data_IF_819792382203
#
_entry.id   IF_819792382203
#
_cell.length_a   1.000
_cell.length_b   1.000
_cell.length_c   1.000
_cell.angle_alpha   90.00
_cell.angle_beta   90.00
_cell.angle_gamma   90.00
#
_symmetry.space_group_name_H-M   'P 1'
#
loop_
_entity.id
_entity.type
_entity.pdbx_description
1 polymer ?
#
# COMPACT_ATOMS: atom_id res chain seq x y z
N UNK A 1 14.64 -10.55 15.96
CA UNK A 1 14.44 -9.01 15.38
C UNK A 1 12.79 -9.03 15.09
N UNK A 2 12.76 -10.08 14.76
CA UNK A 2 10.91 -10.25 14.52
C UNK A 2 10.25 -9.43 15.73
N UNK A 3 9.75 -9.94 16.95
CA UNK A 3 9.47 -9.40 18.18
C UNK A 3 9.38 -7.87 17.69
N UNK A 4 10.31 -7.14 17.77
CA UNK A 4 10.74 -5.59 17.97
C UNK A 4 10.09 -5.15 16.83
N UNK A 5 9.45 -5.64 15.60
CA UNK A 5 9.01 -4.97 14.86
C UNK A 5 7.25 -5.19 14.60
N UNK A 6 7.01 -5.99 15.31
CA UNK A 6 5.67 -5.89 15.64
C UNK A 6 4.74 -5.31 16.09
N UNK A 7 5.23 -3.96 17.29
CA UNK A 7 4.48 -2.87 17.45
C UNK A 7 4.59 -1.81 16.46
N UNK A 8 5.93 -1.77 15.86
CA UNK A 8 5.64 -0.77 14.67
C UNK A 8 4.12 -1.14 13.85
N UNK A 9 3.99 -2.17 13.39
CA UNK A 9 2.69 -2.73 12.13
C UNK A 9 1.58 -2.37 13.04
N UNK A 10 1.63 -2.99 14.41
CA UNK A 10 0.55 -2.67 15.33
C UNK A 10 0.25 -0.92 15.46
N UNK A 11 0.66 -0.53 15.87
CA UNK A 11 0.89 1.12 15.80
C UNK A 11 0.62 1.64 14.30
N UNK A 12 1.07 1.53 13.32
CA UNK A 12 0.96 2.25 12.21
C UNK A 12 -1.00 1.84 11.76
N UNK A 13 -1.54 0.94 11.98
CA UNK A 13 -2.91 0.78 11.93
C UNK A 13 -3.38 1.16 13.05
N UNK A 14 -3.38 1.13 13.84
CA UNK A 14 -3.96 1.58 15.25
C UNK A 14 -4.06 2.87 15.32
N UNK A 15 -3.29 3.26 15.26
CA UNK A 15 -3.33 5.27 14.96
C UNK A 15 -3.60 5.81 14.23
N UNK A 16 -4.50 5.06 12.73
CA UNK A 16 -4.79 5.63 11.46
C UNK A 16 -6.08 6.31 11.82
N UNK A 17 -6.76 5.89 12.57
CA UNK A 17 -8.15 6.47 12.82
C UNK A 17 -8.18 7.78 13.80
N UNK A 18 -7.15 7.84 14.62
CA UNK A 18 -6.70 9.19 15.17
C UNK A 18 -6.17 10.08 14.57
N UNK A 19 -5.25 9.46 13.84
CA UNK A 19 -4.56 10.74 11.82
C UNK A 19 -5.56 11.35 11.15
N UNK A 20 -6.63 10.35 11.35
CA UNK A 20 -7.59 10.98 10.53
C UNK A 20 -8.26 11.87 10.81
N UNK A 21 -8.78 11.93 11.91
CA UNK A 21 -9.58 12.67 13.48
C UNK A 21 -8.81 13.54 13.70
N UNK A 22 -7.39 13.56 13.66
CA UNK A 22 -6.80 15.17 14.12
C UNK A 22 -6.60 16.00 12.73
N UNK A 23 -6.35 14.90 11.66
CA UNK A 23 -6.49 15.70 9.98
C UNK A 23 -7.27 16.66 9.80
N UNK A 24 -8.35 16.17 10.17
CA UNK A 24 -10.18 16.94 10.04
C UNK A 24 -10.12 17.80 11.15
N UNK A 25 -9.50 17.72 12.23
CA UNK A 25 -9.98 19.29 13.05
C UNK A 25 -8.97 20.43 13.00
N UNK A 26 -7.82 20.08 12.68
CA UNK A 26 -6.34 20.44 12.45
C UNK A 26 -6.19 21.09 11.07
N UNK A 27 -5.00 20.19 10.34
CA UNK A 27 -5.25 20.54 8.70
C UNK A 27 -4.70 19.62 8.15
N UNK A 28 -4.59 19.21 7.34
CA UNK A 28 -4.37 18.02 6.12
C UNK A 28 -2.71 18.18 5.92
N UNK A 29 -2.47 19.57 5.61
CA UNK A 29 -1.44 19.89 5.19
C UNK A 29 -0.03 20.05 6.97
N UNK A 30 -0.60 20.51 7.90
CA UNK A 30 0.01 20.25 8.73
C UNK A 30 0.23 18.49 9.27
N UNK A 31 -0.48 17.78 9.16
CA UNK A 31 -0.76 16.47 9.16
C UNK A 31 0.72 15.83 8.40
N UNK A 32 0.56 15.73 6.83
CA UNK A 32 1.55 15.73 6.18
C UNK A 32 2.75 16.18 6.69
N UNK A 33 3.23 17.56 7.41
CA UNK A 33 4.06 17.93 7.82
C UNK A 33 4.89 17.18 9.02
N UNK A 34 3.97 16.87 9.96
CA UNK A 34 4.33 16.00 11.04
C UNK A 34 4.40 14.53 10.55
N UNK A 35 3.74 13.79 9.53
CA UNK A 35 4.23 12.41 9.18
C UNK A 35 5.78 12.81 8.22
N UNK A 36 6.28 13.52 7.88
CA UNK A 36 7.84 13.33 7.59
C UNK A 36 8.72 13.89 8.46
N UNK A 37 8.11 15.08 9.18
CA UNK A 37 8.78 15.24 10.40
C UNK A 37 9.55 13.64 11.26
N UNK A 38 8.09 13.80 11.70
CA UNK A 38 8.22 12.49 12.76
C UNK A 38 9.04 11.26 12.19
N UNK A 39 8.46 10.99 10.91
CA UNK A 39 8.82 9.52 10.65
C UNK A 39 10.40 9.51 10.55
N UNK A 40 11.05 10.73 9.63
CA UNK A 40 12.34 11.39 9.64
C UNK A 40 13.18 11.11 10.88
N UNK A 41 12.97 11.84 12.03
CA UNK A 41 13.28 12.15 13.29
C UNK A 41 13.53 10.49 13.82
N UNK A 42 12.16 9.86 14.35
CA UNK A 42 12.13 8.48 14.70
C UNK A 42 13.21 7.50 14.19
N UNK A 43 13.18 7.65 12.71
CA UNK A 43 14.33 6.96 11.96
C UNK A 43 15.54 7.34 12.50
N UNK A 44 16.19 8.48 12.51
CA UNK A 44 17.32 8.90 13.06
C UNK A 44 17.87 8.44 14.07
N UNK A 45 17.12 8.37 14.97
CA UNK A 45 16.61 8.03 16.30
C UNK A 45 17.32 6.67 16.95
N UNK A 46 16.32 5.90 15.55
CA UNK A 46 16.41 4.50 15.64
C UNK A 46 17.89 4.36 15.06
N UNK A 47 18.20 4.62 14.22
CA UNK A 47 19.67 4.54 14.13
C UNK A 47 21.45 4.71 15.21
N UNK A 48 20.75 5.62 16.28
CA UNK A 48 21.32 5.53 17.07
C UNK A 48 21.15 4.74 18.85
N UNK A 49 20.60 3.70 18.27
CA UNK A 49 20.01 2.81 19.26
C UNK A 49 20.97 1.84 19.50
N UNK A 50 21.44 2.01 20.62
CA UNK A 50 22.21 0.74 21.80
C UNK A 50 21.83 -0.69 21.89
N UNK A 51 20.53 -1.10 22.08
CA UNK A 51 20.32 -2.17 22.56
C UNK A 51 18.91 -2.80 20.91
N UNK A 52 18.21 -3.97 21.09
CA UNK A 52 16.95 -4.12 20.44
C UNK A 52 15.74 -3.75 20.84
N UNK A 53 16.25 -3.22 22.15
CA UNK A 53 14.63 -2.45 22.65
C UNK A 53 14.43 -1.74 22.42
N UNK A 54 15.72 -0.41 22.13
CA UNK A 54 15.97 0.78 21.69
C UNK A 54 15.27 1.02 20.40
N UNK A 55 15.83 -0.24 19.75
CA UNK A 55 15.01 -0.36 18.03
C UNK A 55 13.81 -0.84 18.07
N UNK A 56 13.48 -1.43 18.95
CA UNK A 56 11.61 -1.77 18.87
C UNK A 56 11.10 -0.06 19.55
N UNK A 57 11.14 0.60 19.78
CA UNK A 57 10.84 1.90 20.27
C UNK A 57 10.82 2.45 19.41
N UNK A 58 12.02 2.91 18.39
CA UNK A 58 12.57 3.63 17.57
C UNK A 58 11.59 3.10 16.39
N UNK A 59 11.04 1.84 16.04
CA UNK A 59 10.32 1.35 14.99
C UNK A 59 8.24 1.54 15.22
N UNK A 60 8.54 1.19 16.52
CA UNK A 60 7.20 1.94 17.40
C UNK A 60 6.99 3.57 16.99
N UNK A 61 7.43 4.54 17.05
CA UNK A 61 7.99 5.41 17.05
C UNK A 61 7.23 5.74 15.33
N UNK A 62 8.11 4.90 14.34
CA UNK A 62 8.06 4.96 13.16
C UNK A 62 6.33 4.67 12.35
N UNK A 63 6.22 3.60 13.21
CA UNK A 63 4.60 3.17 13.07
C UNK A 63 3.52 4.44 13.23
N UNK A 64 3.82 4.92 14.32
CA UNK A 64 2.83 5.92 14.69
C UNK A 64 2.51 6.64 13.77
N UNK A 65 3.99 7.75 13.59
CA UNK A 65 3.82 8.68 12.08
C UNK A 65 3.76 7.99 10.64
N UNK A 66 3.90 6.95 10.30
CA UNK A 66 4.03 6.29 9.30
C UNK A 66 2.02 6.22 8.85
N UNK A 67 1.19 5.95 10.31
CA UNK A 67 -0.03 5.82 10.19
C UNK A 67 -0.76 7.34 9.55
N UNK A 68 -0.19 8.36 9.66
CA UNK A 68 -1.20 9.56 9.27
C UNK A 68 -1.08 9.65 7.48
N UNK A 69 -0.19 8.84 6.83
CA UNK A 69 0.05 9.53 5.42
C UNK A 69 -1.08 8.40 4.67
N UNK A 70 -1.55 6.92 4.77
CA UNK A 70 -2.63 6.52 4.19
C UNK A 70 -4.44 7.08 4.48
N UNK A 71 -4.49 7.64 5.91
CA UNK A 71 -6.20 8.32 5.54
C UNK A 71 -5.63 10.08 5.27
N UNK A 72 -4.70 10.19 5.33
CA UNK A 72 -4.72 12.24 4.98
C UNK A 72 -4.40 12.49 3.93
N UNK A 73 -2.93 11.22 3.37
CA UNK A 73 -2.45 11.84 2.10
C UNK A 73 -3.05 11.36 0.80
N UNK A 74 -4.18 9.89 1.17
CA UNK A 74 -4.71 10.04 -0.07
C UNK A 74 -6.38 10.63 0.00
N UNK A 75 -6.82 11.19 1.37
CA UNK A 75 -7.89 11.84 1.16
C UNK A 75 -7.62 13.29 0.40
N UNK A 76 -6.61 13.55 0.29
CA UNK A 76 -5.61 14.91 -0.22
C UNK A 76 -5.73 14.16 -1.92
N UNK A 77 -5.30 14.02 -1.92
CA UNK A 77 -4.81 12.97 -3.56
C UNK A 77 -6.61 13.48 -4.35
N UNK A 78 -7.64 12.65 -3.40
CA UNK A 78 -8.91 12.61 -3.87
C UNK A 78 -9.82 13.87 -4.38
N UNK A 79 -9.59 15.14 -3.04
CA UNK A 79 -9.63 16.02 -3.03
C UNK A 79 -9.24 17.23 -4.08
N UNK A 80 -7.90 17.01 -4.72
CA UNK A 80 -7.71 17.85 -6.01
C UNK A 80 -8.59 17.85 -6.93
N UNK A 81 -9.46 16.94 -7.19
CA UNK A 81 -10.77 16.97 -8.17
C UNK A 81 -9.94 16.21 -9.63
N UNK A 82 -10.67 16.42 -10.81
CA UNK A 82 -10.18 16.12 -12.29
C UNK A 82 -10.14 14.95 -12.51
N UNK A 83 -8.98 14.37 -12.59
CA UNK A 83 -8.91 12.76 -13.24
C UNK A 83 -8.46 11.83 -11.80
N UNK A 84 -9.17 11.86 -11.28
CA UNK A 84 -9.28 11.07 -9.86
C UNK A 84 -8.43 9.59 -9.93
N UNK A 85 -8.52 9.00 -10.91
CA UNK A 85 -7.60 7.73 -11.02
C UNK A 85 -6.85 7.59 -11.63
N UNK A 86 -6.38 8.73 -12.35
CA UNK A 86 -4.89 8.96 -12.53
C UNK A 86 -3.71 9.54 -11.24
N UNK A 87 -4.55 10.08 -10.77
CA UNK A 87 -3.96 11.10 -9.70
C UNK A 87 -3.52 9.67 -8.57
N UNK A 88 -4.55 8.97 -8.26
CA UNK A 88 -4.63 7.66 -7.39
C UNK A 88 -3.47 6.94 -8.19
N UNK A 89 -3.66 6.25 -9.41
CA UNK A 89 -2.75 5.56 -10.03
C UNK A 89 -1.31 6.19 -9.97
N UNK A 90 -0.78 7.63 -10.04
CA UNK A 90 0.45 8.17 -9.57
C UNK A 90 0.98 8.02 -8.37
N UNK A 91 0.01 8.46 -7.08
CA UNK A 91 0.17 7.90 -6.26
C UNK A 91 0.71 6.51 -5.30
N UNK A 92 0.06 5.74 -6.03
CA UNK A 92 0.52 4.69 -6.00
C UNK A 92 1.57 3.81 -6.62
N UNK A 93 2.00 4.51 -7.86
CA UNK A 93 3.07 3.76 -8.34
C UNK A 93 4.26 4.60 -7.33
N UNK A 94 4.09 6.07 -6.57
CA UNK A 94 5.63 6.67 -6.19
C UNK A 94 5.36 5.51 -4.84
N UNK A 95 4.52 5.00 -4.17
CA UNK A 95 4.51 4.02 -3.24
C UNK A 95 4.95 3.01 -3.78
N UNK A 96 4.46 2.11 -4.62
CA UNK A 96 5.18 0.93 -4.77
C UNK A 96 6.47 0.94 -4.97
N UNK A 97 7.56 2.12 -5.69
CA UNK A 97 8.49 2.53 -6.21
C UNK A 97 9.11 2.51 -4.76
N UNK A 98 8.61 2.95 -3.63
CA UNK A 98 9.34 3.05 -2.67
C UNK A 98 9.19 1.43 -1.91
N UNK A 99 8.31 0.51 -2.08
CA UNK A 99 8.23 -0.64 -1.89
C UNK A 99 9.52 -1.81 -2.46
N UNK A 100 9.36 -1.06 -3.80
CA UNK A 100 10.73 -1.79 -4.66
C UNK A 100 12.34 -1.43 -4.05
N UNK A 101 12.28 0.03 -4.24
CA UNK A 101 13.53 0.70 -3.92
C UNK A 101 14.01 0.34 -2.50
N UNK A 102 13.38 0.10 -1.56
CA UNK A 102 13.88 -0.03 -0.16
C UNK A 102 14.71 -1.46 0.64
N UNK A 103 14.29 -2.25 -0.15
CA UNK A 103 15.12 -3.22 -0.18
C UNK A 103 16.75 -3.47 -0.52
N UNK A 104 16.60 -2.40 -1.65
CA UNK A 104 17.75 -2.22 -2.74
C UNK A 104 18.63 -1.11 -1.75
N UNK A 105 18.10 -0.02 -1.58
CA UNK A 105 18.57 1.34 -0.75
C UNK A 105 19.49 0.30 0.58
N UNK A 106 18.61 -0.60 1.46
CA UNK A 106 19.19 -0.65 2.60
C UNK A 106 20.11 -1.95 1.95
N UNK A 107 20.10 -2.48 0.87
CA UNK A 107 21.27 -3.42 0.75
C UNK A 107 22.14 -2.80 0.50
N UNK A 108 22.50 -2.04 -0.30
CA UNK A 108 23.35 -0.91 -0.74
C UNK A 108 24.09 -0.48 0.51
N UNK A 109 23.52 0.38 1.14
CA UNK A 109 23.80 0.84 2.40
C UNK A 109 24.68 -0.17 3.28
N UNK A 110 23.79 -1.61 3.30
CA UNK A 110 24.20 -2.66 4.72
C UNK A 110 25.85 -3.29 3.67
N UNK A 111 26.01 -2.99 2.23
CA UNK A 111 27.00 -3.62 1.94
C UNK A 111 28.26 -2.94 1.92
N UNK A 112 28.70 -1.46 2.61
CA UNK A 112 29.50 -0.95 2.37
C UNK A 112 29.45 -0.01 3.50
N UNK A 113 28.19 0.30 4.49
CA UNK A 113 28.41 0.98 5.71
C UNK A 113 27.44 -0.08 6.68
N UNK A 114 27.60 0.71 8.28
CA UNK A 114 27.18 0.26 9.19
C UNK A 114 25.11 0.89 9.06
N UNK A 115 24.77 -0.15 9.67
CA UNK A 115 23.41 -0.73 9.70
C UNK A 115 22.45 0.62 10.08
N UNK A 116 23.25 1.85 10.85
CA UNK A 116 22.66 2.68 11.13
C UNK A 116 22.58 3.71 10.24
N UNK A 117 23.03 3.73 8.96
CA UNK A 117 22.95 4.48 7.80
C UNK A 117 21.72 4.08 7.10
N UNK A 118 21.18 2.73 7.32
CA UNK A 118 20.01 2.62 6.97
C UNK A 118 18.79 3.31 6.99
N UNK A 119 18.80 3.81 8.39
CA UNK A 119 17.64 4.43 9.29
C UNK A 119 18.01 5.89 9.12
N UNK A 120 18.98 6.23 9.38
CA UNK A 120 19.76 7.66 9.16
C UNK A 120 19.65 8.23 7.80
N UNK A 121 19.92 8.09 6.81
CA UNK A 121 19.99 8.57 5.51
C UNK A 121 18.55 8.94 5.09
N UNK A 122 17.64 7.57 5.38
CA UNK A 122 15.81 7.63 4.77
C UNK A 122 15.50 8.58 5.31
N UNK A 123 15.92 8.87 7.09
CA UNK A 123 15.30 9.35 8.25
C UNK A 123 15.35 10.84 7.25
N UNK A 124 16.97 11.49 7.62
CA UNK A 124 17.36 12.54 6.98
C UNK A 124 16.65 13.43 5.65
N UNK A 125 17.31 11.72 4.57
CA UNK A 125 16.08 12.50 3.47
C UNK A 125 14.22 13.16 3.65
N UNK A 126 13.83 12.15 4.74
CA UNK A 126 12.19 12.76 4.68
C UNK A 126 11.88 14.26 5.75
N UNK A 127 12.98 14.39 6.82
CA UNK A 127 12.91 15.49 7.25
C UNK A 127 13.19 16.83 6.14
N UNK A 128 14.04 16.71 5.15
CA UNK A 128 14.15 17.39 4.13
C UNK A 128 13.03 17.53 3.50
N UNK A 129 12.37 16.60 2.90
CA UNK A 129 11.36 16.61 2.09
C UNK A 129 10.19 17.06 3.06
N UNK A 130 9.92 16.56 4.38
CA UNK A 130 8.75 17.47 5.18
C UNK A 130 9.32 19.06 5.58
N UNK A 131 10.55 19.78 5.18
CA UNK A 131 11.00 20.78 5.67
C UNK A 131 10.59 21.72 4.10
N UNK A 132 10.76 21.25 3.28
CA UNK A 132 10.51 21.52 1.85
C UNK A 132 8.89 21.59 1.47
N UNK A 133 8.07 20.83 1.90
CA UNK A 133 6.91 20.76 1.86
C UNK A 133 6.33 21.63 3.19
N UNK A 134 7.23 21.93 4.20
CA UNK A 134 6.15 23.18 4.74
C UNK A 134 6.35 24.46 4.36
N UNK A 135 7.69 24.88 3.30
CA UNK A 135 8.20 25.93 3.05
C UNK A 135 7.00 26.14 2.00
N UNK A 136 6.90 25.00 0.91
CA UNK A 136 5.67 25.03 -0.10
C UNK A 136 4.44 25.12 0.47
N UNK A 137 3.85 24.91 1.56
CA UNK A 137 3.01 25.38 2.06
C UNK A 137 2.53 26.50 2.54
N UNK A 138 3.79 27.14 3.35
CA UNK A 138 3.90 28.42 3.55
C UNK A 138 4.16 29.55 2.74
N UNK A 139 5.17 29.12 1.31
CA UNK A 139 4.95 30.11 0.08
C UNK A 139 3.44 29.94 -0.58
N UNK A 140 2.16 29.59 -0.03
CA UNK A 140 0.77 29.78 -0.72
C UNK A 140 0.66 27.80 -1.64
N UNK A 141 1.98 27.90 -1.68
CA UNK A 141 1.88 26.47 -3.12
C UNK A 141 0.50 25.15 -2.62
N UNK A 142 0.72 25.11 -1.36
CA UNK A 142 -0.64 23.90 -1.18
C UNK A 142 -2.25 24.74 -0.65
N UNK A 143 -2.34 26.20 -1.24
CA UNK A 143 -4.01 26.44 -0.83
C UNK A 143 -5.05 25.43 -1.59
N UNK A 144 -5.63 25.22 -0.58
CA UNK A 144 -7.12 24.69 -0.55
C UNK A 144 -7.25 25.21 -1.98
N UNK A 145 -8.24 24.37 -2.77
CA UNK A 145 -8.90 25.51 -4.07
C UNK A 145 -9.80 25.91 -2.82
N UNK A 146 -9.84 27.36 -3.19
CA UNK A 146 -11.05 27.92 -2.57
C UNK A 146 -12.16 27.68 -2.83
N UNK A 147 -12.55 26.15 -1.63
CA UNK A 147 -13.71 25.83 -1.44
C UNK A 147 -14.30 27.48 -0.33
N UNK A 148 -15.04 28.50 -1.06
CA UNK A 148 -15.89 28.69 -0.56
C UNK A 148 -16.34 28.28 0.92
N UNK A 149 -15.67 28.64 2.18
CA UNK A 149 -16.36 28.76 3.58
C UNK A 149 -18.01 28.75 3.32
N UNK A 150 -18.39 27.97 2.33
CA UNK A 150 -20.00 27.42 2.52
C UNK A 150 -20.22 26.36 3.47
N UNK A 151 -20.93 26.87 4.80
CA UNK A 151 -20.92 25.94 5.34
C UNK A 151 -20.90 24.70 5.08
N UNK A 152 -20.88 23.64 5.36
CA UNK A 152 -20.31 22.39 5.02
C UNK A 152 -22.04 21.88 5.58
N UNK A 153 -22.75 22.02 4.08
CA UNK A 153 -23.75 21.17 4.21
C UNK A 153 -23.64 19.83 4.12
N UNK A 154 -24.33 19.27 4.63
CA UNK A 154 -23.92 17.37 5.30
C UNK A 154 -24.42 16.87 3.85
N UNK A 155 -23.27 16.87 3.14
CA UNK A 155 -23.71 15.66 1.93
C UNK A 155 -23.85 14.19 2.49
N UNK A 156 -24.95 13.83 1.52
CA UNK A 156 -25.35 12.69 2.02
C UNK A 156 -24.47 11.87 1.26
N UNK A 157 -24.29 10.22 1.94
CA UNK A 157 -23.65 9.38 1.13
C UNK A 157 -24.07 8.83 -0.33
N UNK A 158 -23.57 8.76 -1.18
CA UNK A 158 -24.25 8.04 -2.34
C UNK A 158 -24.85 7.21 -2.53
N UNK A 159 -26.10 6.96 -3.32
CA UNK A 159 -26.93 5.74 -3.30
C UNK A 159 -26.32 4.40 -3.93
N UNK A 160 -26.56 3.59 -2.84
CA UNK A 160 -25.74 2.30 -2.90
C UNK A 160 -24.35 1.87 -1.98
N UNK A 161 -24.32 3.08 -1.22
CA UNK A 161 -22.93 3.43 -0.45
C UNK A 161 -22.87 2.05 0.14
N UNK A 162 -23.54 1.49 1.20
CA UNK A 162 -23.71 0.13 1.90
C UNK A 162 -22.84 -0.77 0.85
N UNK A 163 -23.94 -1.31 -0.15
CA UNK A 163 -23.22 -2.53 -0.85
C UNK A 163 -22.25 -1.91 -1.55
N UNK A 164 -21.40 -0.70 -1.43
CA UNK A 164 -20.24 -0.13 -2.46
C UNK A 164 -19.22 -0.65 -1.00
N UNK A 165 -19.55 -0.17 -0.10
CA UNK A 165 -18.51 -0.51 1.14
C UNK A 165 -18.73 -1.88 1.71
N UNK A 166 -19.80 -2.75 1.52
CA UNK A 166 -19.47 -4.06 1.77
C UNK A 166 -18.52 -4.63 0.92
N UNK A 167 -18.83 -4.25 -0.67
CA UNK A 167 -17.93 -4.89 -1.84
C UNK A 167 -16.21 -4.35 -1.15
N UNK A 168 -16.19 -3.01 -1.06
CA UNK A 168 -15.18 -2.82 -0.51
C UNK A 168 -14.25 -3.11 0.29
N UNK A 169 -14.72 -3.60 1.35
CA UNK A 169 -14.13 -4.27 2.63
C UNK A 169 -13.82 -5.42 2.17
N UNK A 170 -14.83 -6.25 1.32
CA UNK A 170 -14.62 -7.50 1.15
C UNK A 170 -13.05 -7.67 0.21
N UNK A 171 -13.17 -6.72 -0.95
CA UNK A 171 -12.15 -6.08 -1.79
C UNK A 171 -10.63 -6.57 -1.15
N UNK A 172 -10.71 -5.39 -0.18
CA UNK A 172 -9.69 -4.83 0.97
C UNK A 172 -9.35 -5.70 1.39
N UNK A 173 -10.11 -6.96 2.09
CA UNK A 173 -9.78 -8.05 2.96
C UNK A 173 -8.54 -9.13 2.10
N UNK A 174 -9.50 -9.46 1.39
CA UNK A 174 -9.12 -10.81 0.67
C UNK A 174 -7.75 -9.86 -0.48
N UNK A 175 -7.71 -8.67 -0.93
CA UNK A 175 -6.87 -8.12 -1.92
C UNK A 175 -5.79 -7.45 -0.61
N UNK A 176 -5.70 -7.57 0.43
CA UNK A 176 -4.56 -6.82 1.71
C UNK A 176 -4.02 -8.24 1.97
N UNK A 177 -4.65 -9.67 1.81
CA UNK A 177 -4.13 -10.99 2.50
C UNK A 177 -3.23 -11.47 0.98
N UNK A 178 -3.52 -11.13 -0.52
CA UNK A 178 -2.49 -11.64 -1.25
C UNK A 178 -1.63 -10.52 -1.71
N UNK A 179 -1.55 -9.13 -1.35
CA UNK A 179 -0.78 -8.19 -1.32
C UNK A 179 0.11 -8.23 -0.56
N UNK A 180 -0.29 -8.78 0.87
CA UNK A 180 0.86 -8.45 2.04
C UNK A 180 1.61 -10.07 2.04
N UNK A 181 1.17 -11.00 1.91
CA UNK A 181 1.95 -12.29 1.29
C UNK A 181 2.87 -12.14 0.16
N UNK A 182 2.29 -11.34 -1.04
CA UNK A 182 3.28 -11.52 -2.26
C UNK A 182 4.61 -10.93 -2.17
N UNK A 183 4.09 -9.29 -1.43
CA UNK A 183 5.02 -8.52 -1.29
C UNK A 183 6.64 -9.40 -0.35
N UNK A 184 6.66 -10.25 0.29
CA UNK A 184 7.34 -11.24 1.02
C UNK A 184 7.72 -11.93 1.12
N UNK A 185 6.85 -12.86 -0.25
CA UNK A 185 7.40 -14.12 -0.66
C UNK A 185 7.78 -14.32 -1.79
N UNK A 186 7.68 -13.43 -2.72
CA UNK A 186 8.27 -13.20 -3.79
C UNK A 186 9.76 -13.19 -3.99
N UNK A 187 10.82 -12.60 -3.29
CA UNK A 187 11.82 -12.89 -3.38
C UNK A 187 12.65 -14.28 -2.64
N UNK A 188 11.92 -14.65 -1.53
CA UNK A 188 12.21 -16.08 -1.33
C UNK A 188 11.70 -17.36 -2.28
N UNK A 189 11.08 -17.21 -3.08
CA UNK A 189 10.12 -17.89 -3.84
C UNK A 189 11.29 -18.01 -5.09
N UNK A 190 11.84 -16.84 -5.29
CA UNK A 190 12.55 -16.43 -6.55
C UNK A 190 13.96 -17.32 -5.88
N UNK A 191 14.50 -17.43 -4.40
CA UNK A 191 15.58 -17.95 -4.06
C UNK A 191 15.77 -19.21 -4.92
N UNK A 192 14.55 -19.42 -4.59
CA UNK A 192 14.24 -21.16 -4.24
C UNK A 192 14.14 -21.98 -5.62
N UNK A 193 13.58 -21.14 -6.58
CA UNK A 193 12.90 -21.83 -7.81
C UNK A 193 13.74 -20.76 -9.43
N UNK A 194 14.83 -19.94 -8.58
CA UNK A 194 14.93 -19.43 -10.25
C UNK A 194 16.52 -20.00 -10.17
N UNK A 195 16.90 -20.60 -9.76
CA UNK A 195 18.36 -21.67 -9.83
C UNK A 195 18.79 -21.73 -11.06
N UNK A 196 18.11 -22.14 -12.48
CA UNK A 196 18.08 -22.24 -13.81
C UNK A 196 18.33 -20.60 -14.21
N UNK A 197 18.37 -19.67 -13.54
CA UNK A 197 19.10 -17.85 -13.92
C UNK A 197 19.76 -17.65 -13.01
N UNK A 198 19.35 -17.88 -11.75
CA UNK A 198 20.67 -17.62 -10.65
C UNK A 198 21.18 -18.10 -9.51
N UNK A 199 21.75 -18.63 -8.84
CA UNK A 199 22.01 -18.88 -7.37
C UNK A 199 22.15 -17.52 -6.16
N UNK A 200 22.80 -16.83 -6.66
CA UNK A 200 22.96 -15.53 -6.28
C UNK A 200 21.20 -14.46 -5.68
N UNK A 201 21.37 -14.70 -4.46
CA UNK A 201 20.43 -13.81 -3.88
C UNK A 201 20.67 -12.54 -3.96
N UNK A 202 21.63 -11.56 -4.58
CA UNK A 202 21.29 -10.29 -4.55
C UNK A 202 20.54 -10.65 -5.85
N UNK A 203 21.36 -11.26 -6.93
CA UNK A 203 20.68 -11.25 -8.30
C UNK A 203 18.89 -11.33 -8.12
N UNK A 204 18.61 -12.71 -7.20
CA UNK A 204 16.81 -13.02 -7.53
C UNK A 204 16.41 -12.13 -6.82
N UNK A 205 16.71 -11.21 -5.62
CA UNK A 205 16.14 -10.52 -4.75
C UNK A 205 16.34 -9.15 -5.97
N UNK A 206 16.66 -8.27 -7.00
CA UNK A 206 16.81 -7.49 -7.75
C UNK A 206 16.08 -7.84 -8.79
N UNK A 207 15.56 -9.13 -9.48
CA UNK A 207 14.62 -9.94 -10.14
C UNK A 207 13.14 -9.11 -9.43
N UNK A 208 12.86 -9.70 -8.08
CA UNK A 208 12.00 -9.50 -7.25
C UNK A 208 11.74 -7.87 -7.12
N UNK A 209 12.33 -7.04 -6.93
CA UNK A 209 12.01 -5.29 -6.82
C UNK A 209 12.12 -4.98 -8.43
N UNK A 210 12.75 -6.06 -9.25
CA UNK A 210 12.18 -5.23 -10.78
C UNK A 210 11.11 -5.41 -11.15
N UNK A 211 10.26 -6.79 -10.70
CA UNK A 211 8.76 -7.02 -11.14
C UNK A 211 8.03 -6.00 -10.14
N UNK A 212 8.14 -5.62 -9.01
CA UNK A 212 7.30 -4.28 -8.16
C UNK A 212 7.67 -3.26 -8.72
N UNK A 213 8.54 -2.79 -9.50
CA UNK A 213 8.92 -1.21 -10.06
C UNK A 213 8.27 -1.45 -11.44
N UNK A 214 8.18 -2.25 -11.98
CA UNK A 214 7.26 -2.68 -13.41
C UNK A 214 5.68 -2.60 -13.08
N UNK A 215 5.34 -3.82 -12.21
CA UNK A 215 4.03 -3.75 -11.93
C UNK A 215 3.60 -2.98 -11.23
N UNK A 216 4.45 -1.34 -10.55
CA UNK A 216 3.80 -0.35 -10.34
C UNK A 216 3.31 0.54 -11.41
N UNK A 217 3.53 0.76 -12.05
CA UNK A 217 3.14 0.98 -13.52
C UNK A 217 1.70 0.40 -13.51
N UNK A 218 1.58 -0.56 -13.57
CA UNK A 218 0.03 -0.57 -14.13
C UNK A 218 -1.18 0.02 -13.73
N UNK A 219 -0.85 0.52 -12.06
CA UNK A 219 -1.54 1.05 -11.48
C UNK A 219 -1.81 2.39 -12.53
N UNK A 220 -1.08 3.64 -13.17
CA UNK A 220 -1.18 4.36 -14.15
C UNK A 220 -2.03 3.87 -15.22
N UNK A 221 -2.21 2.50 -15.42
CA UNK A 221 -2.95 2.18 -16.48
C UNK A 221 -4.37 2.20 -16.06
N UNK A 222 -4.64 1.55 -15.11
CA UNK A 222 -5.68 1.37 -14.07
C UNK A 222 -6.34 2.65 -14.20
N UNK A 223 -5.84 4.05 -13.25
CA UNK A 223 -5.89 4.60 -12.79
C UNK A 223 -6.29 5.88 -14.37
N UNK A 224 -5.76 5.54 -15.22
CA UNK A 224 -6.38 6.05 -16.67
C UNK A 224 -7.78 5.14 -17.30
N UNK A 225 -7.85 3.96 -16.79
CA UNK A 225 -9.20 3.01 -17.21
C UNK A 225 -10.10 3.57 -16.58
N UNK A 226 -10.03 3.86 -14.93
CA UNK A 226 -11.02 4.18 -14.51
C UNK A 226 -11.52 5.85 -14.92
N UNK A 227 -10.75 6.54 -14.64
CA UNK A 227 -11.00 7.89 -15.33
C UNK A 227 -12.02 7.83 -16.87
N UNK A 228 -11.98 6.81 -17.41
CA UNK A 228 -12.96 6.81 -18.62
C UNK A 228 -13.84 5.96 -18.72
N UNK A 229 -13.54 5.01 -18.30
CA UNK A 229 -14.88 3.90 -17.53
C UNK A 229 -15.64 3.41 -16.74
N UNK A 230 -16.57 2.85 -16.62
CA UNK A 230 -17.18 2.55 -15.28
C UNK A 230 -16.11 1.47 -14.23
N UNK A 231 -15.89 1.78 -12.94
CA UNK A 231 -15.27 1.35 -12.07
C UNK A 231 -15.31 -0.09 -12.13
N UNK A 232 -16.67 -0.65 -12.10
CA UNK A 232 -16.70 -2.18 -11.93
C UNK A 232 -16.56 -3.17 -12.72
N UNK A 233 -16.70 -2.56 -14.10
CA UNK A 233 -16.18 -3.54 -15.52
C UNK A 233 -14.65 -3.58 -14.84
N UNK A 234 -13.98 -2.81 -14.52
CA UNK A 234 -12.14 -2.36 -14.72
C UNK A 234 -11.69 -3.25 -13.42
N UNK A 235 -12.70 -3.20 -12.22
CA UNK A 235 -12.21 -4.08 -11.18
C UNK A 235 -12.49 -5.66 -11.69
N UNK A 236 -13.95 -6.07 -11.89
CA UNK A 236 -13.73 -7.46 -12.25
C UNK A 236 -12.73 -7.72 -13.11
N UNK A 237 -12.41 -7.55 -13.93
CA UNK A 237 -11.18 -7.84 -15.10
C UNK A 237 -9.95 -7.88 -14.07
N UNK A 238 -10.14 -7.06 -13.14
CA UNK A 238 -8.13 -7.08 -12.63
C UNK A 238 -8.53 -7.49 -11.50
N UNK A 239 -9.71 -8.20 -10.97
CA UNK A 239 -10.07 -9.69 -9.96
C UNK A 239 -10.04 -10.65 -10.37
N UNK A 240 -10.01 -10.98 -11.92
CA UNK A 240 -10.30 -11.77 -12.21
C UNK A 240 -8.86 -12.69 -12.95
N UNK A 241 -7.59 -11.57 -13.10
CA UNK A 241 -6.71 -11.63 -13.09
C UNK A 241 -5.82 -12.13 -12.09
N UNK A 242 -6.24 -12.01 -10.65
CA UNK A 242 -5.44 -12.68 -9.88
C UNK A 242 -5.48 -13.78 -9.58
N UNK A 243 -6.49 -14.91 -9.55
CA UNK A 243 -6.89 -15.87 -9.13
C UNK A 243 -6.15 -16.89 -10.15
N UNK A 244 -5.88 -16.21 -11.53
CA UNK A 244 -5.55 -16.72 -12.81
C UNK A 244 -4.05 -16.92 -12.69
N UNK A 245 -3.26 -15.61 -12.29
CA UNK A 245 -2.04 -15.40 -12.14
C UNK A 245 -1.37 -16.12 -11.29
N UNK A 246 -1.82 -16.12 -10.13
CA UNK A 246 -1.15 -16.83 -8.71
C UNK A 246 -1.36 -17.92 -9.27
N UNK A 247 -2.69 -18.83 -9.41
CA UNK A 247 -2.57 -20.78 -9.62
C UNK A 247 -1.42 -20.64 -10.83
N UNK A 248 -1.35 -20.29 -11.73
CA UNK A 248 -0.17 -20.35 -12.82
C UNK A 248 0.75 -20.40 -12.26
N UNK A 249 1.58 -19.76 -11.25
CA UNK A 249 2.75 -19.09 -10.34
C UNK A 249 3.20 -20.23 -9.75
N UNK A 250 2.12 -20.89 -9.29
CA UNK A 250 1.67 -22.09 -8.09
C UNK A 250 3.15 -23.32 -8.74
N UNK A 251 3.23 -23.38 -10.23
CA UNK A 251 4.10 -24.43 -10.50
C UNK A 251 5.18 -24.34 -11.66
N UNK A 252 5.23 -22.40 -11.72
CA UNK A 252 6.33 -21.95 -12.11
C UNK A 252 7.92 -21.94 -11.83
N UNK A 253 9.06 -21.99 -12.59
CA UNK A 253 10.64 -21.89 -12.40
C UNK A 253 11.06 -20.96 -13.33
N UNK A 254 12.08 -20.59 -13.07
CA UNK A 254 13.04 -19.57 -13.60
C UNK A 254 12.34 -18.65 -14.79
N UNK A 255 12.54 -18.34 -15.81
CA UNK A 255 12.00 -17.22 -16.63
C UNK A 255 10.25 -17.28 -16.98
N UNK A 256 10.00 -18.10 -16.98
CA UNK A 256 8.18 -18.82 -16.90
C UNK A 256 7.49 -17.85 -15.09
N UNK A 257 8.16 -18.65 -14.28
CA UNK A 257 7.89 -17.76 -12.81
C UNK A 257 8.13 -16.43 -12.80
N UNK A 258 9.19 -15.91 -13.57
CA UNK A 258 9.57 -14.13 -13.46
C UNK A 258 7.87 -13.63 -14.20
N UNK A 259 7.85 -14.16 -15.80
CA UNK A 259 7.20 -13.82 -16.37
C UNK A 259 6.02 -13.75 -15.41
N UNK A 260 4.91 -14.88 -15.35
CA UNK A 260 3.91 -15.10 -14.34
C UNK A 260 3.49 -14.23 -13.37
N UNK A 261 4.55 -13.62 -12.44
CA UNK A 261 4.76 -13.22 -10.93
C UNK A 261 4.33 -11.74 -11.60
N UNK A 262 5.67 -11.46 -12.64
CA UNK A 262 5.12 -9.76 -12.84
C UNK A 262 3.45 -9.61 -13.59
N UNK A 263 2.57 -10.35 -14.57
CA UNK A 263 1.73 -10.44 -14.95
C UNK A 263 0.95 -10.33 -13.36
N UNK A 264 1.00 -11.08 -12.60
CA UNK A 264 0.43 -11.64 -11.19
C UNK A 264 0.14 -10.19 -10.43
N UNK A 265 1.41 -9.15 -10.06
CA UNK A 265 1.89 -8.37 -9.24
C UNK A 265 1.04 -7.02 -10.12
N UNK A 266 0.59 -6.78 -11.64
CA UNK A 266 0.01 -6.17 -12.43
C UNK A 266 -1.09 -6.14 -11.80
N UNK A 267 -1.90 -7.48 -11.59
CA UNK A 267 -3.83 -7.34 -11.36
C UNK A 267 -3.42 -6.67 -9.88
N UNK A 268 -2.38 -7.27 -9.02
CA UNK A 268 -2.61 -7.07 -7.40
C UNK A 268 -2.03 -5.42 -7.51
N UNK A 269 -1.24 -5.13 -7.90
CA UNK A 269 -1.21 -3.10 -7.76
C UNK A 269 -2.27 -2.44 -8.36
N UNK A 270 -2.77 -2.80 -9.74
CA UNK A 270 -4.01 -2.40 -10.31
C UNK A 270 -5.22 -2.91 -9.65
N UNK A 271 -5.29 -2.77 -8.72
CA UNK A 271 -6.20 -3.12 -7.51
C UNK A 271 -6.23 -2.08 -6.66
N UNK A 272 -5.06 -1.52 -6.26
CA UNK A 272 -5.18 -0.28 -5.42
C UNK A 272 -5.96 1.12 -5.65
N UNK A 273 -5.81 1.54 -6.72
CA UNK A 273 -6.48 2.66 -7.68
C UNK A 273 -7.68 2.24 -7.13
N UNK A 274 -8.36 1.44 -8.00
CA UNK A 274 -9.63 1.41 -7.70
C UNK A 274 -10.32 1.05 -6.73
N UNK A 275 -9.94 0.81 -5.59
CA UNK A 275 -10.53 0.56 -4.10
C UNK A 275 -10.79 2.00 -3.47
N UNK A 276 -9.57 2.80 -4.15
CA UNK A 276 -9.41 4.11 -3.55
C UNK A 276 -10.69 5.39 -4.26
N UNK A 277 -10.47 4.81 -5.30
CA UNK A 277 -11.83 5.34 -5.94
C UNK A 277 -12.87 5.16 -6.17
N UNK A 278 -13.22 3.75 -5.73
CA UNK A 278 -14.73 3.53 -5.07
C UNK A 278 -14.79 4.35 -4.09
N UNK A 279 -13.99 4.46 -2.75
CA UNK A 279 -14.45 5.08 -1.87
C UNK A 279 -15.09 6.51 -2.00
N UNK A 280 -13.73 7.28 -3.20
CA UNK A 280 -13.88 8.82 -3.22
C UNK A 280 -15.45 8.74 -4.19
N UNK A 281 -16.01 7.55 -5.04
CA UNK A 281 -17.34 7.95 -5.69
C UNK A 281 -18.13 7.16 -4.68
N UNK A 282 -18.22 6.71 -3.83
CA UNK A 282 -19.44 6.98 -2.43
C UNK A 282 -19.47 7.51 -1.65
N UNK A 283 -18.29 7.58 -0.81
CA UNK A 283 -17.72 8.32 0.81
C UNK A 283 -18.26 9.75 0.53
N UNK A 284 -18.57 10.62 0.97
CA UNK A 284 -18.91 11.95 1.37
C UNK A 284 -17.11 12.52 1.62
N UNK A 285 -16.79 13.54 1.54
CA UNK A 285 -15.12 14.04 2.11
C UNK A 285 -15.40 14.23 3.37
N UNK A 286 -16.16 14.58 4.47
CA UNK A 286 -16.15 14.26 5.79
C UNK A 286 -15.85 13.11 6.61
N UNK A 287 -16.28 11.80 5.75
CA UNK A 287 -16.15 10.32 6.08
C UNK A 287 -14.60 9.98 5.54
N UNK A 288 -14.62 10.20 5.10
CA UNK A 288 -13.64 10.10 3.74
C UNK A 288 -12.10 9.45 3.84
N UNK A 289 -11.66 10.29 5.08
CA UNK A 289 -10.51 10.09 6.17
C UNK A 289 -10.98 8.66 7.21
N UNK A 290 -11.77 8.68 7.77
CA UNK A 290 -11.94 7.90 8.50
C UNK A 290 -12.51 6.78 7.78
N UNK A 291 -12.67 6.51 6.86
CA UNK A 291 -13.57 5.38 6.24
C UNK A 291 -11.59 4.83 5.64
N UNK A 292 -11.22 5.74 5.17
CA UNK A 292 -9.73 5.45 4.72
C UNK A 292 -8.90 5.12 5.24
N UNK A 293 -8.96 5.53 6.96
CA UNK A 293 -8.18 4.91 7.96
C UNK A 293 -8.65 3.00 8.26
N UNK A 294 -9.83 3.04 8.39
CA UNK A 294 -10.19 1.83 8.87
C UNK A 294 -10.13 0.89 7.70
N UNK A 295 -10.57 0.75 6.43
CA UNK A 295 -9.92 0.45 5.06
C UNK A 295 -8.46 0.12 5.77
N UNK A 296 -7.46 1.15 5.62
CA UNK A 296 -5.83 0.65 5.62
C UNK A 296 -6.16 -0.28 6.89
N UNK A 297 -6.40 -0.31 7.97
CA UNK A 297 -6.55 -0.97 9.26
C UNK A 297 -6.61 -2.15 8.84
N UNK A 298 -7.98 -2.54 8.06
CA UNK A 298 -8.35 -3.97 7.88
C UNK A 298 -7.36 -5.00 6.69
N UNK A 299 -6.66 -3.91 5.78
CA UNK A 299 -5.48 -4.43 4.96
C UNK A 299 -4.58 -4.69 5.13
N UNK A 300 -3.85 -4.35 7.09
CA UNK A 300 -2.67 -4.27 7.27
C UNK A 300 -3.03 -5.68 8.20
N UNK A 301 -3.85 -5.64 8.89
CA UNK A 301 -4.13 -6.95 9.82
C UNK A 301 -4.39 -7.82 9.01
N UNK A 302 -5.21 -7.77 7.78
CA UNK A 302 -5.35 -9.13 7.45
C UNK A 302 -3.89 -9.89 6.36
N UNK A 303 -3.41 -8.62 5.93
CA UNK A 303 -1.73 -8.64 5.47
C UNK A 303 -0.65 -9.02 6.38
N UNK A 304 -0.85 -9.02 7.92
CA UNK A 304 -0.32 -9.45 8.81
C UNK A 304 -1.01 -10.94 9.09
N UNK A 305 -1.83 -11.23 8.99
CA UNK A 305 -2.73 -12.96 9.09
C UNK A 305 -1.72 -13.81 7.72
N UNK A 306 -1.63 -13.38 6.33
CA UNK A 306 -1.34 -14.05 5.50
C UNK A 306 0.18 -14.44 5.57
N UNK A 307 1.25 -13.10 6.22
CA UNK A 307 2.25 -13.63 6.03
C UNK A 307 2.70 -15.01 7.55
N UNK A 308 2.07 -14.78 8.07
CA UNK A 308 1.57 -16.21 9.34
C UNK A 308 0.80 -17.16 8.27
N UNK A 309 0.17 -17.32 7.97
CA UNK A 309 -0.58 -18.41 6.72
C UNK A 309 0.21 -19.02 5.71
N UNK A 310 1.15 -18.07 5.23
CA UNK A 310 2.28 -18.49 4.43
C UNK A 310 4.07 -19.13 5.64
N UNK A 311 3.63 -18.61 6.52
CA UNK A 311 5.04 -19.43 7.52
C UNK A 311 4.49 -20.51 8.17
N UNK A 312 3.27 -20.73 8.21
CA UNK A 312 2.94 -22.52 8.66
C UNK A 312 2.77 -22.91 7.83
N UNK A 313 2.22 -22.66 6.82
CA UNK A 313 2.26 -23.29 5.25
C UNK A 313 4.04 -23.84 4.81
N UNK A 314 4.74 -23.37 5.13
CA UNK A 314 5.93 -23.83 4.36
C UNK A 314 6.90 -24.49 5.88
N UNK A 315 6.49 -24.34 6.88
CA UNK A 315 7.32 -24.69 7.99
C UNK A 315 6.71 -26.00 8.07
N UNK A 316 5.56 -26.54 7.68
CA UNK A 316 4.89 -27.75 7.75
C UNK A 316 4.78 -28.84 6.70
N UNK A 317 6.17 -28.17 5.39
CA UNK A 317 6.85 -28.91 4.48
C UNK A 317 5.55 -28.64 2.91
N UNK A 318 4.33 -28.07 3.53
CA UNK A 318 3.55 -27.74 2.21
C UNK A 318 4.10 -26.88 1.13
N UNK A 319 5.04 -26.47 1.44
CA UNK A 319 5.56 -25.55 0.39
C UNK A 319 5.44 -24.44 -0.45
N UNK A 320 5.72 -23.71 -1.81
CA UNK A 320 5.46 -22.83 -2.19
C UNK A 320 4.11 -22.86 -2.75
N UNK A 321 3.47 -24.06 -3.59
CA UNK A 321 2.52 -24.37 -4.62
C UNK A 321 1.64 -24.53 -3.44
N UNK A 322 1.70 -24.71 -2.17
CA UNK A 322 0.05 -24.18 -1.29
C UNK A 322 -0.09 -23.29 -0.51
N UNK A 323 1.23 -21.89 -0.51
CA UNK A 323 0.63 -20.75 -0.30
C UNK A 323 0.23 -20.17 -1.86
N UNK A 324 0.50 -20.54 -3.20
CA UNK A 324 -0.01 -19.74 -4.44
C UNK A 324 -1.42 -20.28 -4.16
N UNK A 325 -2.02 -21.41 -3.72
CA UNK A 325 -3.32 -22.06 -4.02
C UNK A 325 -3.79 -21.18 -2.93
N UNK A 326 -3.79 -20.84 -1.67
CA UNK A 326 -4.53 -20.71 -0.64
C UNK A 326 -4.27 -19.16 -1.55
N UNK A 327 -3.65 -18.24 -2.01
CA UNK A 327 -3.41 -16.89 -2.09
C UNK A 327 -4.49 -16.77 -3.49
N UNK A 328 -4.70 -17.59 -4.86
CA UNK A 328 -5.56 -18.25 -5.37
C UNK A 328 -6.67 -17.85 -5.22
N UNK A 329 -6.71 -19.14 -3.93
CA UNK A 329 -9.00 -19.19 -3.30
C UNK A 329 -8.82 -17.43 -2.80
N UNK A 330 -8.47 -16.78 -2.22
CA UNK A 330 -8.15 -15.84 -1.53
C UNK A 330 -8.83 -14.29 -2.40
N UNK A 331 -7.98 -14.95 -3.91
CA UNK A 331 -8.65 -14.05 -4.82
C UNK A 331 -9.99 -14.15 -5.40
N UNK A 332 -10.18 -15.37 -5.75
CA UNK A 332 -11.32 -15.98 -5.94
C UNK A 332 -12.04 -14.95 -5.09
N UNK A 333 -12.44 -14.92 -3.78
CA UNK A 333 -13.40 -13.85 -3.17
C UNK A 333 -13.46 -12.29 -3.38
N UNK A 334 -12.22 -12.13 -4.31
CA UNK A 334 -12.24 -10.49 -4.91
C UNK A 334 -13.13 -10.45 -6.05
N UNK A 335 -13.05 -11.47 -6.62
CA UNK A 335 -13.85 -11.38 -7.87
C UNK A 335 -15.65 -11.60 -7.27
N UNK A 336 -15.63 -12.34 -6.33
CA UNK A 336 -17.13 -12.78 -5.66
C UNK A 336 -17.44 -11.19 -5.35
N UNK A 337 -16.68 -10.55 -4.36
CA UNK A 337 -17.20 -9.11 -4.05
C UNK A 337 -17.26 -7.99 -4.92
N UNK A 338 -16.33 -7.94 -6.22
CA UNK A 338 -16.87 -7.04 -7.28
C UNK A 338 -17.92 -7.34 -7.88
N UNK A 339 -18.29 -8.30 -7.60
CA UNK A 339 -19.87 -8.36 -8.76
C UNK A 339 -20.99 -8.25 -7.46
N UNK A 340 -20.77 -7.81 -6.10
CA UNK A 340 -21.33 -6.87 -5.37
C UNK A 340 -21.62 -5.29 -5.53
N UNK A 341 -20.28 -4.85 -6.05
CA UNK A 341 -20.46 -3.19 -6.47
C UNK A 341 -21.49 -2.62 -7.34
N UNK A 342 -22.00 -1.69 -6.76
CA UNK A 342 -23.04 -1.58 -7.47
C UNK A 342 -22.68 -1.03 -9.27
N UNK A 343 -23.86 -1.22 -9.76
CA UNK A 343 -23.70 -0.12 -11.53
C UNK A 343 -23.67 1.32 -10.89
N UNK A 344 -23.00 1.83 -11.49
CA UNK A 344 -22.74 3.52 -11.10
C UNK A 344 -22.17 3.90 -12.28
N UNK A 345 -23.15 5.39 -13.37
CA UNK A 345 -22.73 5.98 -14.12
C UNK A 345 -21.37 6.94 -13.70
N UNK A 346 -20.51 7.60 -13.64
CA UNK A 346 -19.46 8.37 -13.27
C UNK A 346 -20.38 9.62 -13.23
N UNK A 347 -20.27 10.42 -12.07
CA UNK A 347 -20.59 11.49 -11.69
C UNK A 347 -19.74 12.48 -11.47
N UNK A 348 -17.92 12.19 -12.06
CA UNK A 348 -16.84 13.31 -11.74
C UNK A 348 -16.31 13.57 -12.97
#
# INVERSE_FOLDING_TARGET
>A
MIPYGIPSLVLFGACAPLAAHMADHWNRNGMLTVFFIGIGLSSILTGFAQSLLQIGFGLAFIGVFASIYHPVGIAMVIEGGGKIGWRLGMNGLWGNMGVAAAPLATGLILAHFDWRLAFIIPGSVSILIGLGFLAFVRSGGARPPEATRQEKEFVEFAPGWQRALVSLTLVTAAGGFVFGAMTFIIPRLFEVRMQGISTDIAVTGTLAALIYAVAAFAQLVVGRTIDKRTIKPVLIFVAVGQPLFLSLMAMQTDYTLFVVSLLAMCFVFGQIPITDAVLAQYVPDQWRAKVLSIKFLINLMIGSAALMTARYLLSTGAGFEAVMRVLAIAACFIVGAAFLLPKRHKTW
#
